data_IF_441535289378
#
_entry.id   IF_441535289378
#
_cell.length_a   1.000
_cell.length_b   1.000
_cell.length_c   1.000
_cell.angle_alpha   90.00
_cell.angle_beta   90.00
_cell.angle_gamma   90.00
#
_symmetry.space_group_name_H-M   'P 1'
#
loop_
_entity.id
_entity.type
_entity.pdbx_description
1 polymer ?
#
# COMPACT_ATOMS: atom_id res chain seq x y z
N UNK A 1 -0.73 0.87 5.26
CA UNK A 1 -1.60 1.81 4.79
C UNK A 1 -2.19 3.12 5.63
N UNK A 2 -2.41 4.19 4.73
CA UNK A 2 -3.12 5.41 5.67
C UNK A 2 -4.30 5.44 4.82
N UNK A 3 -5.00 5.23 6.15
CA UNK A 3 -6.83 5.52 5.60
C UNK A 3 -7.74 6.36 6.23
N UNK A 4 -8.71 6.73 5.82
CA UNK A 4 -9.79 7.95 6.17
C UNK A 4 -11.04 7.64 5.45
N UNK A 5 -11.71 7.38 6.19
CA UNK A 5 -13.72 6.85 5.08
C UNK A 5 -12.98 6.19 4.10
N UNK A 6 -12.18 4.62 4.34
CA UNK A 6 -11.97 3.94 3.02
C UNK A 6 -12.18 2.28 3.78
N UNK A 7 -13.50 1.59 3.90
CA UNK A 7 -13.88 0.64 4.37
C UNK A 7 -14.03 -0.11 2.94
N UNK A 8 -14.54 -0.28 2.30
CA UNK A 8 -14.85 -0.98 1.47
C UNK A 8 -13.21 -1.36 0.43
N UNK A 9 -12.21 -0.36 0.88
CA UNK A 9 -10.92 -0.19 -0.03
C UNK A 9 -10.16 -1.01 0.68
N UNK A 10 -10.26 -0.70 2.25
CA UNK A 10 -9.14 -1.50 2.82
C UNK A 10 -9.52 -3.27 2.78
N UNK A 11 -10.92 -3.59 2.82
CA UNK A 11 -11.10 -4.71 3.17
C UNK A 11 -10.46 -5.38 1.78
N UNK A 12 -10.28 -4.67 0.35
CA UNK A 12 -10.05 -5.55 -0.69
C UNK A 12 -8.84 -5.90 -0.73
N UNK A 13 -7.90 -4.17 -0.14
CA UNK A 13 -6.72 -5.00 -0.13
C UNK A 13 -6.72 -5.84 0.85
N UNK A 14 -6.93 -6.11 1.69
CA UNK A 14 -6.53 -6.99 2.88
C UNK A 14 -6.79 -8.32 2.35
N UNK A 15 -7.79 -8.39 1.74
CA UNK A 15 -8.21 -9.78 1.17
C UNK A 15 -7.34 -10.70 0.26
N UNK A 16 -6.34 -9.59 -0.60
CA UNK A 16 -5.74 -10.10 -1.14
C UNK A 16 -4.06 -10.08 -0.57
N UNK A 17 -3.90 -9.76 0.37
CA UNK A 17 -2.62 -9.52 1.51
C UNK A 17 -2.61 -10.88 2.16
N UNK A 18 -4.16 -11.79 2.56
CA UNK A 18 -3.69 -12.81 2.71
C UNK A 18 -3.03 -13.59 2.59
N UNK A 19 -3.04 -13.79 1.27
CA UNK A 19 -2.24 -14.73 0.33
C UNK A 19 -0.78 -14.27 0.74
N UNK A 20 -0.36 -13.74 0.91
CA UNK A 20 1.11 -13.04 1.34
C UNK A 20 1.43 -13.68 3.14
N UNK A 21 -0.03 -13.47 3.70
CA UNK A 21 0.11 -13.63 5.21
C UNK A 21 0.44 -15.51 5.16
N UNK A 22 -0.46 -16.08 5.06
CA UNK A 22 -0.33 -17.46 4.30
C UNK A 22 1.09 -18.06 4.32
N UNK A 23 1.32 -17.46 3.62
CA UNK A 23 2.61 -17.70 2.69
C UNK A 23 4.40 -17.42 3.22
N UNK A 24 3.53 -16.65 4.57
CA UNK A 24 4.44 -15.92 5.73
C UNK A 24 5.19 -14.64 5.22
N UNK A 25 5.21 -14.37 4.13
CA UNK A 25 5.44 -13.11 3.79
C UNK A 25 5.57 -11.66 4.08
N UNK A 26 3.92 -11.42 4.30
CA UNK A 26 3.40 -10.50 5.06
C UNK A 26 3.24 -11.19 6.78
N UNK A 27 4.00 -10.25 7.39
CA UNK A 27 4.01 -10.84 8.75
C UNK A 27 3.07 -9.48 9.86
N UNK A 28 3.15 -8.58 9.54
CA UNK A 28 2.42 -7.77 10.13
C UNK A 28 1.81 -6.38 8.85
N UNK A 29 0.62 -6.20 9.02
CA UNK A 29 -0.38 -4.96 8.87
C UNK A 29 -0.68 -4.09 9.55
N UNK A 30 -0.37 -3.00 9.12
CA UNK A 30 -0.66 -1.68 9.93
C UNK A 30 -1.52 -0.43 9.42
N UNK A 31 -2.57 0.23 9.64
CA UNK A 31 -3.14 0.54 9.10
C UNK A 31 -3.32 1.82 10.07
N UNK A 32 -3.25 3.52 9.82
CA UNK A 32 -2.58 4.29 10.14
C UNK A 32 -4.02 5.57 9.54
N UNK A 33 -4.88 5.37 10.84
CA UNK A 33 -6.26 6.40 10.45
C UNK A 33 -5.90 8.11 10.68
N UNK A 34 -6.59 8.36 9.84
CA UNK A 34 -6.87 9.87 10.16
C UNK A 34 -8.13 10.11 10.16
N UNK A 35 -8.71 9.45 11.26
CA UNK A 35 -10.12 9.85 11.57
C UNK A 35 -11.00 9.50 10.70
N UNK A 36 -11.43 7.67 10.73
CA UNK A 36 -12.16 7.55 10.31
C UNK A 36 -13.67 7.45 11.06
N UNK A 37 -14.46 7.76 10.28
CA UNK A 37 -16.33 7.68 10.71
C UNK A 37 -16.78 6.36 10.34
N UNK A 38 -16.55 5.56 9.28
CA UNK A 38 -17.14 4.48 8.75
C UNK A 38 -16.18 2.96 9.64
N UNK A 39 -17.06 1.81 8.75
CA UNK A 39 -16.61 0.63 9.07
C UNK A 39 -14.85 0.27 8.93
N UNK A 40 -13.84 1.21 9.01
CA UNK A 40 -12.68 0.93 8.25
C UNK A 40 -11.96 0.40 9.82
N UNK A 41 -12.05 0.84 11.01
CA UNK A 41 -12.01 0.36 12.19
C UNK A 41 -11.98 -1.54 12.20
N UNK A 42 -13.18 -1.74 11.98
CA UNK A 42 -14.20 -3.01 12.26
C UNK A 42 -13.01 -4.22 10.57
N UNK A 43 -13.34 -3.73 9.91
CA UNK A 43 -12.71 -3.90 8.92
C UNK A 43 -11.29 -4.68 9.11
N UNK A 44 -9.94 -3.62 9.67
CA UNK A 44 -8.67 -3.81 10.08
C UNK A 44 -8.62 -4.71 11.27
N UNK A 45 -9.25 -4.95 12.29
CA UNK A 45 -9.76 -5.90 13.98
C UNK A 45 -9.90 -7.18 13.03
N UNK A 46 -10.66 -7.66 12.41
CA UNK A 46 -11.45 -8.46 11.73
C UNK A 46 -10.09 -9.24 11.07
N UNK A 47 -9.75 -8.70 10.13
CA UNK A 47 -8.36 -8.78 9.07
C UNK A 47 -7.30 -9.27 10.45
N UNK A 48 -7.01 -8.72 11.85
CA UNK A 48 -5.95 -8.66 12.51
C UNK A 48 -5.25 -7.60 12.42
N UNK A 49 -5.57 -6.47 11.65
CA UNK A 49 -4.21 -5.53 12.12
C UNK A 49 -4.31 -4.82 12.54
N UNK A 50 -3.29 -4.68 13.06
CA UNK A 50 -2.43 -3.26 14.02
C UNK A 50 -2.96 -1.85 13.36
N UNK A 51 -5.08 -1.34 13.88
CA UNK A 51 -5.23 -0.07 13.63
C UNK A 51 -4.42 1.21 14.73
N UNK A 52 -4.15 1.95 13.94
CA UNK A 52 -3.32 3.09 15.06
C UNK A 52 -4.09 4.26 14.64
N UNK A 53 -4.96 5.20 15.47
CA UNK A 53 -5.29 6.07 15.07
C UNK A 53 -4.75 7.51 15.78
N UNK A 54 -3.88 7.15 16.55
CA UNK A 54 -3.02 8.15 17.20
C UNK A 54 -1.43 7.52 16.57
N UNK A 55 -0.71 8.06 15.54
CA UNK A 55 0.72 7.86 15.39
C UNK A 55 1.64 8.84 15.07
N UNK A 56 2.87 8.28 14.97
CA UNK A 56 4.01 8.95 14.46
C UNK A 56 4.68 8.05 13.67
N UNK A 57 5.07 8.28 12.43
CA UNK A 57 5.52 7.44 11.73
C UNK A 57 7.02 6.99 11.54
N UNK A 58 7.48 7.60 12.52
CA UNK A 58 8.79 7.21 13.16
C UNK A 58 8.91 6.13 13.80
N UNK A 59 7.93 6.23 15.25
CA UNK A 59 7.65 4.96 15.63
C UNK A 59 6.90 3.88 15.11
N UNK A 60 6.01 4.16 14.00
CA UNK A 60 5.19 3.02 13.29
C UNK A 60 6.21 2.30 12.80
N UNK A 61 7.38 3.27 11.89
CA UNK A 61 8.35 2.60 10.97
C UNK A 61 9.49 1.94 11.55
N UNK A 62 10.00 2.08 13.12
CA UNK A 62 10.53 1.14 14.49
C UNK A 62 9.84 0.18 14.69
N UNK A 63 8.82 -0.06 15.21
CA UNK A 63 7.54 -0.91 15.87
C UNK A 63 7.29 -1.91 14.59
N UNK A 64 7.12 -1.90 13.37
CA UNK A 64 6.82 -3.21 11.89
C UNK A 64 7.47 -3.85 12.19
N UNK A 65 6.67 -5.05 12.03
CA UNK A 65 7.66 -6.12 11.78
C UNK A 65 8.24 -6.48 10.57
N UNK A 66 9.15 -7.40 10.28
CA UNK A 66 9.74 -7.80 9.23
C UNK A 66 11.29 -6.69 8.75
N UNK A 67 11.92 -6.93 7.65
CA UNK A 67 12.97 -6.13 7.20
C UNK A 67 12.54 -5.47 6.18
N UNK A 68 11.62 -5.63 5.33
CA UNK A 68 10.65 -4.94 4.42
C UNK A 68 9.57 -4.51 4.52
N UNK A 69 9.28 -3.28 4.19
CA UNK A 69 7.99 -2.50 3.94
C UNK A 69 7.44 -2.35 2.70
N UNK A 70 6.05 -2.41 3.03
CA UNK A 70 5.48 -2.73 1.87
C UNK A 70 4.52 -1.54 1.80
N UNK A 71 4.69 -0.11 1.18
CA UNK A 71 3.35 1.13 1.43
C UNK A 71 2.78 0.77 0.13
N UNK A 72 1.06 1.06 0.74
CA UNK A 72 -0.07 0.89 0.01
C UNK A 72 -1.07 1.96 0.08
N UNK A 73 -1.62 2.10 -0.81
CA UNK A 73 -2.92 2.92 -0.79
C UNK A 73 -4.35 2.29 -0.06
N UNK A 74 -5.33 1.84 0.43
CA UNK A 74 -6.32 1.41 0.48
C UNK A 74 -7.21 1.22 -0.91
N UNK A 75 -7.38 0.17 -1.26
CA UNK A 75 -7.76 -0.09 -2.82
C UNK A 75 -6.80 -0.33 -3.89
N UNK A 76 -5.59 -0.50 -3.61
CA UNK A 76 -4.28 -0.94 -4.09
C UNK A 76 -4.21 -2.63 -4.01
N UNK A 77 -4.19 -2.96 -4.88
CA UNK A 77 -4.21 -5.08 -5.03
C UNK A 77 -2.92 -5.42 -6.15
N UNK A 78 -2.19 -5.86 -5.58
CA UNK A 78 -1.21 -6.52 -6.38
C UNK A 78 -1.64 -8.08 -6.88
N UNK A 79 -1.49 -7.93 -8.05
CA UNK A 79 -2.11 -9.15 -8.79
C UNK A 79 -1.07 -10.20 -9.61
N UNK A 80 -1.49 -11.38 -9.71
CA UNK A 80 -0.32 -12.51 -10.40
C UNK A 80 0.09 -13.31 -9.31
N UNK A 81 1.42 -13.54 -9.54
CA UNK A 81 2.39 -14.56 -8.92
C UNK A 81 3.07 -13.35 -7.77
N UNK A 82 2.28 -12.30 -7.25
CA UNK A 82 3.28 -11.45 -6.56
C UNK A 82 3.65 -11.53 -5.35
N UNK A 83 3.28 -12.99 -4.52
CA UNK A 83 3.93 -13.39 -3.62
C UNK A 83 5.36 -13.99 -4.02
N UNK A 84 5.38 -14.96 -4.78
CA UNK A 84 6.81 -15.72 -5.10
C UNK A 84 7.69 -14.43 -5.80
N UNK A 85 6.75 -13.37 -6.64
CA UNK A 85 7.78 -12.41 -7.24
C UNK A 85 8.07 -11.42 -6.25
N UNK A 86 7.70 -10.89 -5.18
CA UNK A 86 8.63 -10.02 -3.98
C UNK A 86 9.03 -10.96 -2.93
N UNK A 87 8.58 -12.43 -2.55
CA UNK A 87 9.67 -13.30 -2.27
C UNK A 87 11.07 -12.89 -2.57
N UNK A 88 10.87 -13.67 -3.91
CA UNK A 88 12.29 -13.63 -4.71
C UNK A 88 13.29 -12.08 -4.99
N UNK A 89 11.94 -11.37 -5.04
CA UNK A 89 12.68 -9.55 -4.90
C UNK A 89 13.47 -9.53 -3.24
N UNK A 90 13.32 -9.67 -2.55
CA UNK A 90 13.19 -8.99 -1.03
C UNK A 90 14.67 -10.11 -0.91
N UNK A 91 14.86 -11.76 -1.55
CA UNK A 91 15.97 -12.13 -0.96
C UNK A 91 16.63 -11.48 -1.75
N UNK A 92 16.73 -11.27 -2.66
CA UNK A 92 17.96 -11.27 -3.89
C UNK A 92 18.38 -9.33 -3.89
N UNK A 93 17.47 -8.74 -3.41
CA UNK A 93 17.53 -7.42 -3.88
C UNK A 93 17.85 -6.52 -2.61
N UNK A 94 18.34 -5.45 -2.63
CA UNK A 94 18.61 -4.22 -1.43
C UNK A 94 17.87 -3.17 -1.91
N UNK A 95 17.23 -2.61 -2.87
CA UNK A 95 17.11 -1.50 -3.36
C UNK A 95 15.65 -1.36 -3.56
N UNK A 96 14.80 0.05 -2.89
CA UNK A 96 13.47 0.08 -3.25
C UNK A 96 12.80 -0.07 -4.68
N UNK A 97 11.63 -0.66 -4.63
CA UNK A 97 11.07 -0.97 -5.74
C UNK A 97 9.40 -0.19 -5.85
N UNK A 98 8.90 -0.78 -7.27
CA UNK A 98 7.68 -0.21 -7.26
C UNK A 98 6.59 -1.38 -8.78
N UNK A 99 5.90 -1.81 -7.87
CA UNK A 99 4.92 -2.46 -8.57
C UNK A 99 4.28 -1.69 -10.32
N UNK A 100 4.67 -2.75 -11.53
CA UNK A 100 4.59 -2.32 -12.64
C UNK A 100 2.87 -1.82 -12.43
N UNK A 101 2.57 -0.74 -13.40
CA UNK A 101 0.72 -0.51 -13.53
C UNK A 101 0.14 -1.47 -13.79
N UNK A 102 -1.02 -1.87 -13.57
CA UNK A 102 -1.64 -2.70 -13.91
C UNK A 102 -2.13 -2.40 -15.96
N UNK A 103 -2.09 -3.51 -16.29
CA UNK A 103 -2.03 -3.34 -17.59
C UNK A 103 -3.33 -3.18 -18.03
N UNK A 104 -4.59 -4.02 -17.32
CA UNK A 104 -5.92 -3.44 -17.65
C UNK A 104 -6.42 -2.43 -17.03
N UNK A 105 -6.04 -2.09 -15.83
CA UNK A 105 -6.38 -0.59 -15.66
C UNK A 105 -5.49 0.36 -15.59
N UNK A 106 -5.45 1.45 -17.09
CA UNK A 106 -4.20 2.21 -17.49
C UNK A 106 -5.42 3.62 -17.29
N UNK A 107 -4.99 4.66 -16.72
CA UNK A 107 -5.70 6.09 -16.85
C UNK A 107 -5.13 6.77 -18.36
N UNK A 108 -6.39 6.76 -18.70
CA UNK A 108 -6.52 7.62 -20.44
C UNK A 108 -4.92 8.58 -20.12
N UNK A 109 -4.76 8.76 -21.52
CA UNK A 109 -3.37 9.27 -21.83
C UNK A 109 -3.65 10.76 -21.68
N UNK A 110 -4.88 11.61 -21.41
CA UNK A 110 -4.59 12.75 -21.39
C UNK A 110 -4.76 13.11 -19.95
N UNK A 111 -4.61 12.30 -19.49
CA UNK A 111 -4.91 12.45 -17.46
C UNK A 111 -3.41 12.04 -16.95
N UNK A 112 -2.68 11.09 -17.82
CA UNK A 112 -1.38 10.93 -17.59
C UNK A 112 -0.32 12.19 -17.78
N UNK A 113 -1.01 12.89 -19.09
CA UNK A 113 -0.36 14.53 -18.86
C UNK A 113 -0.48 15.41 -18.11
N UNK A 114 -1.95 15.48 -17.57
CA UNK A 114 -1.89 16.30 -16.98
C UNK A 114 -2.24 16.42 -15.32
N UNK A 115 -2.12 15.03 -15.16
CA UNK A 115 -1.70 14.95 -13.62
C UNK A 115 -0.52 14.28 -13.26
N UNK A 116 0.49 14.37 -12.44
CA UNK A 116 1.23 13.82 -11.86
C UNK A 116 0.68 12.23 -10.55
N UNK A 117 1.48 11.29 -11.14
CA UNK A 117 0.29 10.23 -10.83
C UNK A 117 0.89 10.43 -8.83
N UNK A 118 -0.19 10.05 -7.86
CA UNK A 118 0.24 9.79 -6.97
C UNK A 118 1.72 9.04 -6.55
N UNK A 119 2.44 9.49 -4.75
CA UNK A 119 3.46 8.95 -4.97
C UNK A 119 3.42 7.21 -4.37
N UNK A 120 2.32 7.21 -3.95
CA UNK A 120 2.17 5.39 -3.98
C UNK A 120 1.49 4.91 -4.74
N UNK A 121 0.43 5.14 -6.01
CA UNK A 121 -0.62 4.72 -7.09
C UNK A 121 0.03 3.79 -7.39
N UNK A 122 1.65 3.38 -7.70
CA UNK A 122 2.49 2.02 -7.52
C UNK A 122 2.72 1.32 -6.95
N UNK A 123 2.66 1.69 -5.76
CA UNK A 123 2.62 0.66 -4.08
C UNK A 123 4.41 1.40 -3.81
N UNK A 124 5.00 1.09 -2.75
CA UNK A 124 5.92 1.10 -2.30
C UNK A 124 6.93 0.19 -1.38
N UNK A 125 7.87 -0.25 -1.68
CA UNK A 125 8.70 -1.30 -1.48
C UNK A 125 10.09 -1.16 -0.79
N UNK A 126 10.30 -1.30 0.62
CA UNK A 126 11.88 -0.68 0.87
C UNK A 126 12.17 -1.29 1.95
N UNK A 127 13.51 -1.10 2.31
CA UNK A 127 13.73 -1.80 3.50
C UNK A 127 13.26 -1.09 4.79
N UNK A 128 13.60 -1.99 5.72
CA UNK A 128 12.52 -0.84 6.93
C UNK A 128 13.93 0.07 7.64
N UNK A 129 15.36 -0.46 7.67
CA UNK A 129 16.24 -0.04 7.85
C UNK A 129 16.26 1.62 6.64
N UNK A 130 16.05 1.62 5.86
CA UNK A 130 15.66 2.85 4.95
C UNK A 130 14.40 3.76 5.32
N UNK A 131 13.35 3.39 5.65
CA UNK A 131 12.31 3.72 6.11
C UNK A 131 12.71 4.44 7.44
N UNK A 132 13.20 3.81 8.64
CA UNK A 132 13.78 4.37 9.89
C UNK A 132 14.69 6.22 9.36
N UNK A 133 15.66 5.23 8.66
CA UNK A 133 16.75 6.50 8.26
C UNK A 133 15.86 7.72 7.81
N UNK A 134 14.79 7.11 6.93
CA UNK A 134 14.05 8.67 6.28
C UNK A 134 12.98 9.07 7.16
N UNK A 135 12.49 8.23 8.13
CA UNK A 135 11.30 8.75 8.62
C UNK A 135 11.63 9.93 9.64
N UNK A 136 10.56 10.91 9.91
CA UNK A 136 10.63 11.98 10.68
C UNK A 136 9.14 12.58 11.06
N UNK A 137 9.18 13.16 12.26
CA UNK A 137 7.75 13.36 12.76
C UNK A 137 6.41 14.43 11.61
N UNK A 138 5.62 14.43 12.02
CA UNK A 138 4.61 14.68 10.70
C UNK A 138 4.83 14.78 9.45
N UNK A 139 5.65 13.44 9.05
CA UNK A 139 5.50 12.66 7.55
C UNK A 139 4.53 12.18 7.55
N UNK A 140 3.88 11.76 5.96
CA UNK A 140 2.99 10.68 5.93
C UNK A 140 4.11 9.59 4.49
N UNK A 141 3.23 8.31 4.79
CA UNK A 141 3.79 7.09 3.63
C UNK A 141 4.25 7.90 2.28
N UNK A 142 3.37 8.87 1.89
CA UNK A 142 4.10 9.61 0.69
C UNK A 142 4.74 10.01 0.59
N UNK A 143 5.79 10.83 1.02
CA UNK A 143 7.18 11.57 1.48
C UNK A 143 7.96 10.64 1.53
N UNK A 144 8.06 9.59 2.08
CA UNK A 144 8.77 8.90 2.22
C UNK A 144 8.96 8.02 0.81
N UNK A 145 8.50 7.70 0.14
CA UNK A 145 8.00 6.94 -1.26
C UNK A 145 8.47 7.84 -2.43
N UNK A 146 8.07 9.33 -1.86
CA UNK A 146 8.59 10.60 -2.90
C UNK A 146 10.11 10.27 -3.06
N UNK A 147 10.79 10.78 -2.18
CA UNK A 147 12.19 10.86 -1.80
C UNK A 147 13.12 10.13 -2.84
N UNK A 148 12.67 8.91 -2.77
CA UNK A 148 13.65 7.87 -3.32
C UNK A 148 13.37 7.42 -5.14
N UNK A 149 14.74 7.48 -5.39
CA UNK A 149 14.72 6.27 -7.09
C UNK A 149 13.97 4.77 -6.59
N UNK A 150 13.14 4.40 -7.17
CA UNK A 150 13.27 2.87 -7.28
C UNK A 150 12.91 2.23 -8.63
N UNK A 151 13.33 0.59 -8.22
CA UNK A 151 13.39 -0.12 -9.25
C UNK A 151 12.16 -0.37 -9.39
N UNK A 152 11.97 -0.95 -10.90
CA UNK A 152 10.28 -1.81 -11.20
C UNK A 152 10.09 -3.51 -11.10
N UNK A 153 9.21 -3.42 -11.08
CA UNK A 153 8.43 -5.24 -10.32
C UNK A 153 8.21 -5.27 -11.47
N UNK A 154 8.08 -7.27 -11.68
CA UNK A 154 7.12 -7.76 -12.58
C UNK A 154 5.72 -7.38 -12.51
N UNK A 155 5.84 -7.77 -11.35
CA UNK A 155 4.18 -7.90 -10.28
C UNK A 155 3.73 -6.26 -10.43
N UNK A 156 2.15 -6.67 -11.07
CA UNK A 156 1.46 -5.49 -11.39
C UNK A 156 0.73 -5.43 -9.92
N UNK A 157 0.29 -4.00 -9.99
CA UNK A 157 -0.50 -3.12 -8.94
C UNK A 157 -1.73 -3.29 -10.14
N UNK A 158 -2.80 -2.88 -9.70
CA UNK A 158 -4.58 -2.45 -9.66
C UNK A 158 -3.77 -1.40 -8.89
N UNK A 159 -4.44 -0.07 -9.46
CA UNK A 159 -3.93 0.76 -8.46
C UNK A 159 -5.77 1.38 -7.31
N UNK A 160 -5.82 1.99 -6.51
CA UNK A 160 -6.60 2.23 -5.47
C UNK A 160 -7.50 3.25 -6.41
N UNK A 161 -7.43 3.81 -7.40
CA UNK A 161 -8.50 4.40 -8.25
C UNK A 161 -9.85 3.60 -8.68
N UNK A 162 -9.28 3.01 -9.23
CA UNK A 162 -9.99 1.52 -9.45
C UNK A 162 -11.32 0.89 -8.81
N UNK A 163 -10.76 0.86 -7.43
CA UNK A 163 -12.12 0.42 -6.37
C UNK A 163 -12.80 1.75 -5.94
N UNK A 164 -12.50 2.65 -6.11
CA UNK A 164 -12.88 4.20 -6.22
C UNK A 164 -13.85 4.52 -6.96
N UNK A 165 -13.49 4.39 -8.59
CA UNK A 165 -14.02 4.86 -9.69
C UNK A 165 -15.65 3.30 -9.09
N UNK A 166 -15.67 2.30 -9.32
CA UNK A 166 -16.25 1.09 -9.08
C UNK A 166 -17.76 1.78 -7.73
N UNK A 167 -17.07 2.54 -6.92
CA UNK A 167 -18.27 2.36 -6.06
C UNK A 167 -18.97 3.84 -6.37
N UNK A 168 -18.45 4.80 -7.24
CA UNK A 168 -18.89 6.12 -7.40
C UNK A 168 -20.63 5.77 -8.85
N UNK A 169 -19.83 4.22 -9.63
CA UNK A 169 -20.58 4.17 -10.45
C UNK A 169 -21.92 3.22 -9.69
N UNK A 170 -21.65 2.65 -9.04
CA UNK A 170 -22.70 1.46 -8.10
C UNK A 170 -23.98 2.32 -7.64
N UNK A 171 -23.37 3.64 -6.80
CA UNK A 171 -24.41 4.45 -6.04
C UNK A 171 -25.19 5.42 -6.99
N UNK A 172 -25.00 5.43 -7.99
CA UNK A 172 -25.54 5.82 -9.66
C UNK A 172 -26.66 5.11 -9.95
N UNK A 173 -26.48 3.90 -9.73
CA UNK A 173 -27.50 2.83 -10.21
C UNK A 173 -28.96 2.17 -9.31
#
# INVERSE_FOLDING_TARGET
METRDNEAELAQTLSVLVAGAVEGLVSDVIILDHGSRDGSVHVADAAGCRFCAEWDLADIVRSARGEWLMLLEPGARPVGRWVDELSEYVSLNKDPARFSPSRMHRRPLLKRLSQRAAPLEAGFLLRKQDAVAAARANMRLSDIASARAARKLVTELVPAWVTVGNRSSAVRA
#
